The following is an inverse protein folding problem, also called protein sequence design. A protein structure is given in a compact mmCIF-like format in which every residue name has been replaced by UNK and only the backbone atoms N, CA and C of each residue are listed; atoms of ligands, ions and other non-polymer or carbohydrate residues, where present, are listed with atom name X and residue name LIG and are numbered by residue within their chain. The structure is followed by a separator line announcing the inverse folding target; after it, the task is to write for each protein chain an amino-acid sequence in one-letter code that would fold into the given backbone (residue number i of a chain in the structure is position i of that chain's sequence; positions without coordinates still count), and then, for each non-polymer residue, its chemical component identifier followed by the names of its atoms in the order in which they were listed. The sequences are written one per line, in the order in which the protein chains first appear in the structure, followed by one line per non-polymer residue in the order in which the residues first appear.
data_IF_337567289398
#
_entry.id   IF_337567289398
#
_cell.length_a   1.000
_cell.length_b   1.000
_cell.length_c   1.000
_cell.angle_alpha   90.00
_cell.angle_beta   90.00
_cell.angle_gamma   90.00
#
_symmetry.space_group_name_H-M   'P 1'
#
loop_
_entity.id
_entity.type
_entity.pdbx_description
1 polymer ?
#
# COMPACT_ATOMS: atom_id res chain seq x y z
N UNK A 1 -11.74 16.15 -9.61
CA UNK A 1 -10.61 15.82 -10.50
C UNK A 1 -10.47 15.05 -11.56
N UNK A 2 -9.79 15.70 -12.31
CA UNK A 2 -9.58 15.15 -13.80
C UNK A 2 -9.82 13.38 -14.15
N UNK A 3 -10.10 12.44 -14.57
CA UNK A 3 -10.07 11.51 -14.89
C UNK A 3 -9.45 10.49 -14.93
N UNK A 4 -8.28 11.02 -15.62
CA UNK A 4 -6.61 10.25 -15.56
C UNK A 4 -5.87 10.49 -14.74
N UNK A 5 -5.95 11.66 -13.82
CA UNK A 5 -5.41 11.76 -12.19
C UNK A 5 -5.67 10.72 -11.28
N UNK A 6 -6.73 9.82 -11.26
CA UNK A 6 -7.16 9.37 -10.51
C UNK A 6 -6.22 7.78 -11.51
N UNK A 7 -6.48 7.94 -12.25
CA UNK A 7 -5.29 6.34 -12.74
C UNK A 7 -3.90 7.04 -12.15
N UNK A 8 -3.65 7.49 -12.01
CA UNK A 8 -1.61 7.63 -11.45
C UNK A 8 -2.16 7.46 -9.71
N UNK A 9 -2.82 7.40 -9.34
CA UNK A 9 -3.55 6.74 -7.99
C UNK A 9 -3.05 5.52 -7.36
N UNK A 10 -3.27 4.82 -9.03
CA UNK A 10 -2.96 3.64 -8.57
C UNK A 10 -1.77 2.80 -9.25
N UNK A 11 -1.26 3.83 -10.48
CA UNK A 11 0.17 3.38 -10.93
C UNK A 11 1.50 3.39 -10.04
N UNK A 12 1.30 4.54 -9.54
CA UNK A 12 2.12 4.84 -8.78
C UNK A 12 2.28 3.78 -7.81
N UNK A 13 1.67 3.63 -6.49
CA UNK A 13 1.39 2.72 -5.63
C UNK A 13 2.25 1.21 -6.00
N UNK A 14 1.06 0.92 -7.39
CA UNK A 14 1.91 -0.43 -7.59
C UNK A 14 3.43 -0.38 -8.18
N UNK A 15 4.13 0.38 -9.02
CA UNK A 15 5.36 1.04 -8.97
C UNK A 15 5.83 0.71 -7.64
N UNK A 16 5.32 1.85 -7.10
CA UNK A 16 5.81 1.96 -5.53
C UNK A 16 6.53 -0.22 -4.88
N UNK A 17 4.96 -0.90 -5.37
CA UNK A 17 5.14 -2.00 -4.51
C UNK A 17 6.14 -3.07 -5.14
N UNK A 18 6.25 -2.72 -6.34
CA UNK A 18 6.88 -3.88 -6.87
C UNK A 18 8.75 -3.55 -6.55
N UNK A 19 8.42 -2.09 -6.70
CA UNK A 19 10.22 -1.45 -6.28
C UNK A 19 10.58 -1.79 -4.52
N UNK A 20 9.42 -2.02 -3.51
CA UNK A 20 9.76 -2.24 -2.28
C UNK A 20 10.15 -4.06 -2.03
N UNK A 21 9.21 -4.78 -3.29
CA UNK A 21 9.07 -5.98 -3.34
C UNK A 21 10.29 -6.39 -3.94
N UNK A 22 10.56 -5.91 -5.00
CA UNK A 22 12.37 -5.86 -5.46
C UNK A 22 13.61 -5.81 -4.25
N UNK A 23 13.63 -5.15 -3.70
CA UNK A 23 14.60 -4.39 -2.37
C UNK A 23 14.85 -5.17 -1.36
N UNK A 24 13.20 -5.25 -0.67
CA UNK A 24 13.57 -6.42 0.68
C UNK A 24 12.93 -7.50 0.42
N UNK A 25 12.30 -8.13 -0.55
CA UNK A 25 12.14 -9.55 -0.82
C UNK A 25 10.88 -9.80 0.17
N UNK A 26 9.85 -8.79 0.74
CA UNK A 26 8.80 -9.04 1.77
C UNK A 26 7.74 -8.30 1.19
N UNK A 27 6.83 -9.44 0.43
CA UNK A 27 5.36 -8.87 0.07
C UNK A 27 4.49 -8.08 0.81
N UNK A 28 4.54 -8.71 2.42
CA UNK A 28 4.02 -7.92 2.94
C UNK A 28 4.24 -6.48 3.70
N UNK A 29 5.30 -5.93 3.56
CA UNK A 29 6.07 -5.15 3.57
C UNK A 29 5.21 -4.09 2.86
N UNK A 30 5.64 -4.70 1.55
CA UNK A 30 5.53 -3.61 0.19
C UNK A 30 3.97 -3.30 0.20
N UNK A 31 3.08 -4.18 0.58
CA UNK A 31 1.31 -4.19 0.26
C UNK A 31 1.13 -2.98 1.49
N UNK A 32 1.19 -3.06 2.27
CA UNK A 32 1.08 -1.81 3.63
C UNK A 32 1.86 -0.44 3.31
N UNK A 33 2.85 -0.43 2.77
CA UNK A 33 3.49 0.87 2.02
C UNK A 33 2.38 1.09 0.93
N UNK A 34 2.70 0.21 -0.15
CA UNK A 34 2.04 0.84 -1.55
C UNK A 34 0.43 1.20 -0.71
N UNK A 35 -0.36 0.48 0.13
CA UNK A 35 -2.07 1.03 0.48
C UNK A 35 -1.74 2.15 1.25
N UNK A 36 -0.71 2.33 1.90
CA UNK A 36 -0.94 3.64 2.26
C UNK A 36 -0.44 5.01 1.64
N UNK A 37 0.42 4.65 0.95
CA UNK A 37 0.85 5.69 0.21
C UNK A 37 -0.74 6.02 -0.80
N UNK A 38 -1.40 5.22 -1.53
CA UNK A 38 -2.37 5.05 -2.02
C UNK A 38 -3.62 5.85 -1.49
N UNK A 39 -3.41 5.76 -0.04
CA UNK A 39 -4.22 5.80 0.25
C UNK A 39 -4.27 7.90 0.59
N UNK A 40 -2.93 8.05 0.81
CA UNK A 40 -2.48 9.54 0.89
C UNK A 40 -2.78 10.82 -0.02
N UNK A 41 -2.49 9.58 -1.44
CA UNK A 41 -2.87 10.16 -3.03
C UNK A 41 -4.07 10.57 -2.65
N UNK A 42 -4.90 9.51 -2.61
CA UNK A 42 -6.57 10.49 -3.19
C UNK A 42 -6.51 11.08 -2.19
N UNK A 43 -6.20 11.71 -1.37
CA UNK A 43 -6.53 13.04 -0.13
C UNK A 43 -5.81 14.45 -0.88
N UNK A 44 -4.80 14.16 -1.84
CA UNK A 44 -4.63 15.20 -2.70
C UNK A 44 -5.05 15.22 -3.93
N UNK A 45 -5.42 13.98 -4.56
CA UNK A 45 -6.36 13.85 -6.51
C UNK A 45 -8.15 14.43 -6.14
N UNK A 46 -8.07 13.45 -4.57
CA UNK A 46 -9.91 13.53 -4.91
C UNK A 46 -10.58 14.59 -3.91
N UNK A 47 -11.45 15.68 -4.96
CA UNK A 47 -11.31 16.41 -4.04
C UNK A 47 -12.82 16.19 -3.05
N UNK A 48 -13.55 14.60 -2.89
CA UNK A 48 -14.61 14.64 -2.41
C UNK A 48 -13.86 13.87 -1.33
N UNK A 49 -13.97 14.18 -0.37
CA UNK A 49 -13.07 14.00 1.18
C UNK A 49 -14.10 12.24 1.62
N UNK A 50 -14.96 12.16 1.29
CA UNK A 50 -15.67 10.53 1.66
C UNK A 50 -15.07 9.80 0.71
N UNK A 51 -14.36 9.69 -0.58
CA UNK A 51 -13.85 9.14 -1.29
C UNK A 51 -12.54 8.58 -0.81
N UNK A 52 -11.96 9.83 -0.36
CA UNK A 52 -10.55 9.37 -0.09
C UNK A 52 -10.94 9.07 1.78
N UNK A 53 -11.97 8.83 2.59
CA UNK A 53 -12.08 8.52 3.85
C UNK A 53 -12.15 7.09 3.92
N UNK A 54 -12.91 6.71 2.76
CA UNK A 54 -13.27 5.55 2.60
C UNK A 54 -11.89 4.38 2.19
N UNK A 55 -10.89 5.08 0.96
CA UNK A 55 -9.67 4.56 0.70
C UNK A 55 -8.78 4.76 2.20
N UNK A 56 -8.39 5.41 3.15
CA UNK A 56 -8.14 5.54 4.42
C UNK A 56 -8.62 4.15 5.11
N UNK A 57 -9.77 4.01 5.12
CA UNK A 57 -10.48 3.05 5.91
C UNK A 57 -10.07 1.53 5.54
N UNK A 58 -9.85 1.37 3.98
CA UNK A 58 -9.52 0.18 3.44
C UNK A 58 -8.02 0.32 3.92
N UNK A 59 -7.27 1.04 3.83
CA UNK A 59 -6.01 1.08 4.09
C UNK A 59 -5.48 0.38 5.89
N UNK A 60 -6.21 1.44 7.08
CA UNK A 60 -6.50 0.97 7.91
C UNK A 60 -6.42 -0.83 8.09
N UNK A 61 -7.75 -1.18 7.36
CA UNK A 61 -8.23 -2.92 7.57
C UNK A 61 -7.22 -3.71 7.26
N UNK A 62 -6.46 -2.94 6.09
CA UNK A 62 -5.81 -3.76 5.00
C UNK A 62 -4.24 -4.14 5.97
N UNK A 63 -4.02 -3.10 6.57
CA UNK A 63 -2.57 -2.71 8.19
C UNK A 63 -3.17 -3.88 9.05
N UNK A 64 -4.72 -3.87 9.54
CA UNK A 64 -4.67 -4.54 10.44
C UNK A 64 -5.16 -6.15 10.37
N UNK A 65 -5.21 -6.18 8.87
CA UNK A 65 -4.92 -7.48 8.18
C UNK A 65 -3.79 -8.26 8.22
N UNK A 66 -2.84 -7.30 8.61
CA UNK A 66 -1.46 -7.73 7.94
C UNK A 66 -0.52 -7.68 9.55
N UNK A 67 -1.24 -7.35 10.75
CA UNK A 67 -0.98 -7.98 12.02
C UNK A 67 0.12 -8.60 12.55
N UNK A 68 -0.14 -9.68 11.93
CA UNK A 68 0.82 -11.28 12.21
C UNK A 68 1.82 -11.35 11.22
N UNK A 69 1.59 -10.82 10.26
CA UNK A 69 2.81 -10.04 9.18
C UNK A 69 3.69 -9.46 10.14
N UNK A 70 3.07 -7.93 10.56
CA UNK A 70 4.18 -6.76 11.44
C UNK A 70 5.03 -7.56 12.43
N UNK A 71 4.09 -8.91 13.29
CA UNK A 71 4.71 -9.08 14.77
C UNK A 71 6.40 -10.15 13.75
N UNK A 72 6.26 -11.25 12.72
CA UNK A 72 6.64 -11.72 11.97
C UNK A 72 8.05 -10.69 11.21
N UNK A 73 7.62 -9.43 10.51
CA UNK A 73 8.58 -8.18 10.46
C UNK A 73 9.47 -8.16 11.39
N UNK A 74 8.80 -7.82 12.33
CA UNK A 74 9.61 -7.61 13.56
C UNK A 74 10.45 -8.49 14.59
N UNK A 75 10.31 -9.59 14.18
CA UNK A 75 10.94 -10.60 14.74
C UNK A 75 11.81 -11.32 13.51
N UNK A 76 12.29 -10.70 12.66
CA UNK A 76 13.03 -10.77 11.51
C UNK A 76 12.34 -12.68 11.03
N UNK A 77 11.56 -13.01 11.14
CA UNK A 77 10.34 -14.33 10.83
C UNK A 77 9.52 -14.46 9.45
N UNK A 78 9.26 -13.04 8.86
CA UNK A 78 8.58 -12.89 7.96
C UNK A 78 9.08 -13.44 6.64
N UNK A 79 8.42 -14.33 5.90
CA UNK A 79 9.32 -14.91 4.47
C UNK A 79 9.31 -14.08 3.39
N UNK A 80 10.38 -14.25 3.19
CA UNK A 80 10.90 -13.76 1.68
C UNK A 80 10.37 -14.19 0.27
N UNK A 81 10.16 -13.25 -0.78
CA UNK A 81 9.96 -14.22 -1.93
C UNK A 81 10.99 -14.84 -2.75
N UNK A 82 10.98 -15.77 -2.89
CA UNK A 82 12.12 -16.76 -3.43
C UNK A 82 12.11 -16.60 -5.09
N UNK A 83 11.18 -16.42 -5.68
CA UNK A 83 10.77 -16.53 -7.45
C UNK A 83 11.42 -15.25 -8.16
N UNK A 84 11.94 -13.89 -6.75
CA UNK A 84 12.18 -12.93 -7.84
C UNK A 84 13.07 -12.71 -7.67
#
# INVERSE_FOLDING_TARGET
STPWAVLWTFVFPLGLFFTILKITKFVSLSSMISVSVAAILMFIVQDRMVVSGFAAAIAILVIYRHRANIKRLLAGKESKVKWL
#
